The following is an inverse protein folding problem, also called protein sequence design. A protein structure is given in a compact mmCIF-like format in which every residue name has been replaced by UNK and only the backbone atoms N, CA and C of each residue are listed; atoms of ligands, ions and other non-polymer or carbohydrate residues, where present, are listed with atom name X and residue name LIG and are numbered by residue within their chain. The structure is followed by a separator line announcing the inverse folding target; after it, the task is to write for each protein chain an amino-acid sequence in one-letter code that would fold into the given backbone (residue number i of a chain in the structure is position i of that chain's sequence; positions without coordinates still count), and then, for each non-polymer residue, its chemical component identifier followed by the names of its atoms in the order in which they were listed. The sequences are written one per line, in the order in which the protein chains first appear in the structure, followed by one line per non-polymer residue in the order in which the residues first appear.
data_IF_213111098249
#
_entry.id   IF_213111098249
#
_cell.length_a   1.000
_cell.length_b   1.000
_cell.length_c   1.000
_cell.angle_alpha   90.00
_cell.angle_beta   90.00
_cell.angle_gamma   90.00
#
_symmetry.space_group_name_H-M   'P 1'
#
loop_
_entity.id
_entity.type
_entity.pdbx_description
1 polymer ?
#
# COMPACT_ATOMS: atom_id res chain seq x y z
N UNK A 1 17.63 7.08 21.87
CA UNK A 1 17.46 5.31 21.49
C UNK A 1 16.08 5.43 20.13
N UNK A 2 16.88 6.19 18.73
CA UNK A 2 16.13 6.02 17.61
C UNK A 2 16.44 4.33 17.27
N UNK A 3 15.08 4.04 16.84
CA UNK A 3 14.79 2.73 16.27
C UNK A 3 15.22 2.38 15.04
N UNK A 4 16.36 1.99 14.55
CA UNK A 4 17.20 1.41 13.38
C UNK A 4 15.85 0.44 12.92
N UNK A 5 14.81 0.49 12.96
CA UNK A 5 14.12 -0.98 11.78
C UNK A 5 13.82 -1.10 10.30
N UNK A 6 14.79 -1.46 9.90
CA UNK A 6 15.02 -2.10 8.46
C UNK A 6 14.94 -1.05 6.81
N UNK A 7 16.03 -0.11 7.18
CA UNK A 7 16.26 0.27 5.71
C UNK A 7 16.83 -1.05 4.74
N UNK A 8 15.82 -1.58 4.19
CA UNK A 8 16.03 -2.86 3.15
C UNK A 8 15.04 -2.05 1.90
N UNK A 9 15.23 -2.47 0.66
CA UNK A 9 14.27 -1.73 -0.53
C UNK A 9 12.54 -2.43 -0.37
N UNK A 10 12.62 -3.48 0.71
CA UNK A 10 11.09 -4.40 1.08
C UNK A 10 10.48 -2.82 2.55
N UNK A 11 11.29 -1.88 2.60
CA UNK A 11 10.85 -0.74 3.48
C UNK A 11 9.81 0.58 2.67
N UNK A 12 10.30 0.56 1.58
CA UNK A 12 9.69 1.99 1.03
C UNK A 12 8.10 1.25 1.17
N UNK A 13 7.37 2.30 1.77
CA UNK A 13 5.96 2.68 1.43
C UNK A 13 5.72 2.87 0.00
N UNK A 14 4.87 2.92 -0.27
CA UNK A 14 4.31 2.60 -1.88
C UNK A 14 2.44 3.51 -1.64
N UNK A 15 2.72 4.54 -2.63
CA UNK A 15 0.87 4.68 -3.29
C UNK A 15 0.22 3.67 -3.36
N UNK A 16 -0.88 3.15 -2.75
CA UNK A 16 -2.04 2.23 -3.09
C UNK A 16 -3.35 2.98 -3.11
N UNK A 17 -3.45 3.12 -4.83
CA UNK A 17 -4.96 3.52 -5.24
C UNK A 17 -5.69 2.07 -6.03
N UNK A 18 -6.77 2.24 -5.11
CA UNK A 18 -8.17 1.07 -4.97
C UNK A 18 -9.31 2.17 -5.74
N UNK A 19 -9.80 1.55 -6.84
CA UNK A 19 -10.87 1.98 -7.30
C UNK A 19 -12.07 1.26 -6.80
N UNK A 20 -13.68 1.93 -6.13
CA UNK A 20 -14.40 1.58 -6.15
C UNK A 20 -15.98 1.79 -6.79
N UNK A 21 -16.22 1.57 -8.35
CA UNK A 21 -16.82 2.39 -8.80
C UNK A 21 -16.09 3.71 -9.17
N UNK A 22 -16.86 4.74 -9.09
CA UNK A 22 -16.61 6.07 -9.38
C UNK A 22 -15.53 6.69 -8.68
N UNK A 23 -15.66 5.67 -7.47
CA UNK A 23 -14.47 6.72 -6.34
C UNK A 23 -13.05 6.10 -6.15
N UNK A 24 -12.30 7.02 -5.84
CA UNK A 24 -10.89 6.73 -5.47
C UNK A 24 -10.23 6.75 -4.27
N UNK A 25 -9.52 5.50 -3.72
CA UNK A 25 -9.41 5.73 -2.16
C UNK A 25 -7.43 5.93 -2.60
N UNK A 26 -6.97 6.16 -1.64
CA UNK A 26 -5.94 6.88 -1.95
C UNK A 26 -5.30 6.65 -0.60
N UNK A 27 -3.76 5.43 -0.45
CA UNK A 27 -3.27 4.99 0.90
C UNK A 27 -2.18 4.66 0.13
N UNK A 28 -1.11 4.83 1.57
CA UNK A 28 0.51 4.38 1.55
C UNK A 28 0.28 2.91 2.61
N UNK A 29 1.40 1.95 2.14
CA UNK A 29 0.91 0.83 2.35
C UNK A 29 2.59 0.05 1.77
N UNK A 30 3.25 -0.67 2.70
CA UNK A 30 4.67 -1.35 2.41
C UNK A 30 4.35 -2.21 1.10
N UNK A 31 5.76 -1.53 0.12
CA UNK A 31 5.64 -2.33 -1.37
C UNK A 31 4.86 -4.06 -0.60
N UNK A 32 5.72 -4.85 -0.45
CA UNK A 32 4.57 -6.17 -0.05
C UNK A 32 3.66 -6.22 0.01
N UNK A 33 3.29 -4.99 1.28
CA UNK A 33 1.71 -5.20 1.57
C UNK A 33 0.82 -4.85 0.48
N UNK A 34 1.35 -3.78 -0.23
CA UNK A 34 0.28 -3.79 -1.58
C UNK A 34 -0.08 -4.86 -2.77
N UNK A 35 1.41 -5.28 -2.39
CA UNK A 35 1.44 -6.55 -3.58
C UNK A 35 0.48 -7.68 -3.70
N UNK A 36 0.47 -7.89 -1.53
CA UNK A 36 -0.21 -8.90 -1.55
C UNK A 36 -1.62 -8.30 -1.68
N UNK A 37 -2.35 -7.66 -1.45
CA UNK A 37 -3.57 -6.60 -1.47
C UNK A 37 -3.56 -6.75 -2.81
N UNK A 38 -2.74 -6.23 -4.07
CA UNK A 38 -3.54 -6.41 -5.38
C UNK A 38 -3.46 -7.82 -6.12
N UNK A 39 -3.07 -8.51 -5.41
CA UNK A 39 -3.17 -10.13 -5.86
C UNK A 39 -4.57 -10.13 -5.43
N UNK A 40 -4.99 -10.29 -4.03
CA UNK A 40 -6.15 -10.68 -3.89
C UNK A 40 -7.21 -9.60 -3.93
N UNK A 41 -6.60 -8.47 -4.59
CA UNK A 41 -8.14 -7.54 -4.69
C UNK A 41 -8.45 -7.73 -6.30
N UNK A 42 -7.51 -8.54 -6.74
CA UNK A 42 -8.07 -9.02 -8.34
C UNK A 42 -8.08 -10.43 -8.50
N UNK A 43 -8.64 -11.14 -7.54
CA UNK A 43 -8.94 -12.27 -7.35
C UNK A 43 -10.62 -12.09 -6.80
N UNK A 44 -10.81 -11.32 -5.84
CA UNK A 44 -11.80 -11.10 -5.23
C UNK A 44 -12.83 -10.20 -6.31
N UNK A 45 -12.28 -9.00 -6.56
CA UNK A 45 -13.31 -7.76 -7.26
C UNK A 45 -12.40 -7.52 -8.72
N UNK A 46 -13.62 -6.83 -9.49
CA UNK A 46 -13.48 -6.35 -11.11
C UNK A 46 -12.65 -5.22 -10.69
N UNK A 47 -13.53 -4.71 -10.20
CA UNK A 47 -12.32 -3.12 -9.82
C UNK A 47 -10.98 -2.83 -9.87
N UNK A 48 -10.69 -1.70 -10.56
CA UNK A 48 -8.78 -1.46 -10.72
C UNK A 48 -8.33 -1.64 -9.42
N UNK A 49 -7.26 -1.79 -9.01
CA UNK A 49 -6.56 -1.62 -7.98
C UNK A 49 -5.02 -1.29 -8.33
N UNK A 50 -4.27 -0.06 -8.50
CA UNK A 50 -2.82 0.21 -8.96
C UNK A 50 -1.84 1.41 -7.54
N UNK A 51 -0.72 0.48 -8.14
CA UNK A 51 0.77 0.79 -7.18
C UNK A 51 0.33 2.39 -8.05
N UNK A 52 0.84 3.48 -7.50
CA UNK A 52 1.16 5.03 -7.69
C UNK A 52 2.94 5.31 -7.21
N UNK A 53 3.44 5.56 -8.50
CA UNK A 53 5.09 6.22 -8.23
C UNK A 53 4.42 7.85 -7.68
N UNK A 54 4.91 7.71 -6.33
CA UNK A 54 4.97 8.80 -5.72
C UNK A 54 5.87 9.57 -5.11
N UNK A 55 5.97 10.54 -4.53
CA UNK A 55 7.19 11.47 -3.91
C UNK A 55 6.79 10.72 -2.33
N UNK A 56 8.08 10.84 -1.46
CA UNK A 56 7.72 10.01 0.12
C UNK A 56 7.27 11.53 0.55
N UNK A 57 6.92 12.80 0.36
CA UNK A 57 6.29 13.96 1.02
C UNK A 57 4.91 13.35 0.57
N UNK A 58 4.16 12.74 -0.96
CA UNK A 58 3.01 12.57 -0.69
C UNK A 58 2.66 11.42 -0.01
N UNK A 59 3.36 10.49 -0.17
CA UNK A 59 3.21 9.53 0.80
C UNK A 59 2.72 9.55 2.16
N UNK A 60 3.19 10.84 2.72
CA UNK A 60 3.43 10.57 4.48
C UNK A 60 1.80 11.43 4.78
N UNK A 61 1.25 12.14 3.34
CA UNK A 61 -0.01 12.52 3.60
C UNK A 61 -1.24 11.95 3.29
N UNK A 62 -1.13 10.67 2.60
CA UNK A 62 -1.54 9.63 2.56
C UNK A 62 -2.16 8.71 3.85
N UNK A 63 -3.17 8.07 4.18
CA UNK A 63 -3.98 7.39 5.16
C UNK A 63 -3.26 5.89 5.10
N UNK A 64 -2.45 5.37 6.32
CA UNK A 64 -2.01 3.96 5.92
C UNK A 64 -3.09 2.67 5.49
N UNK A 65 -3.24 1.94 4.84
CA UNK A 65 -4.08 1.03 4.61
C UNK A 65 -3.97 0.49 6.06
N UNK A 66 -5.66 0.42 5.65
CA UNK A 66 -5.51 -0.35 7.12
C UNK A 66 -6.43 -1.79 6.92
N UNK A 67 -5.04 -2.34 8.08
CA UNK A 67 -4.82 -3.99 8.29
C UNK A 67 -3.82 -4.51 7.51
N UNK A 68 -2.94 -3.17 7.29
CA UNK A 68 -1.65 -3.87 6.45
C UNK A 68 -0.83 -4.94 6.96
N UNK A 69 -0.65 -4.95 8.23
CA UNK A 69 -0.53 -6.15 8.54
C UNK A 69 -0.96 -7.36 8.14
N UNK A 70 -1.83 -7.71 7.76
CA UNK A 70 -2.42 -9.04 7.50
C UNK A 70 -1.59 -9.66 5.80
N UNK A 71 -0.94 -8.43 5.66
CA UNK A 71 -0.65 -8.57 4.32
C UNK A 71 0.92 -8.45 4.40
N UNK A 72 1.43 -7.94 5.66
CA UNK A 72 2.71 -8.33 5.66
C UNK A 72 3.62 -9.77 6.04
N UNK A 73 3.02 -10.72 5.96
CA UNK A 73 2.98 -12.14 5.95
C UNK A 73 3.63 -12.00 7.76
N UNK A 74 3.76 -13.30 8.18
CA UNK A 74 4.04 -13.78 9.40
C UNK A 74 5.46 -13.12 9.89
#
# INVERSE_FOLDING_TARGET
MADAAAEGPDDEDVHLRVRLGEVAFDYRARAIAAWHFLQDWSRTHCEPAEVIDDTPEALQNLRRLPCERLFLGP
#
